data_IF_830056413208
#
_entry.id   IF_830056413208
#
_cell.length_a   1.000
_cell.length_b   1.000
_cell.length_c   1.000
_cell.angle_alpha   90.00
_cell.angle_beta   90.00
_cell.angle_gamma   90.00
#
_symmetry.space_group_name_H-M   'P 1'
#
loop_
_entity.id
_entity.type
_entity.pdbx_description
1 polymer ?
#
# COMPACT_ATOMS: atom_id res chain seq x y z
N UNK A 1 -43.53 -29.86 33.49
CA UNK A 1 -44.32 -28.72 33.33
C UNK A 1 -43.52 -27.52 32.42
N UNK A 2 -45.28 -26.85 31.93
CA UNK A 2 -45.37 -25.57 31.30
C UNK A 2 -43.62 -24.75 31.12
N UNK A 3 -43.78 -24.30 29.71
CA UNK A 3 -43.88 -22.90 29.50
C UNK A 3 -43.62 -22.00 29.86
N UNK A 4 -42.14 -21.38 29.36
CA UNK A 4 -42.97 -20.47 27.80
C UNK A 4 -41.74 -19.87 27.30
N UNK A 5 -41.72 -19.69 25.92
CA UNK A 5 -40.98 -18.87 24.95
C UNK A 5 -41.48 -17.19 25.32
N UNK A 6 -40.80 -16.59 24.87
CA UNK A 6 -41.15 -14.63 24.73
C UNK A 6 -40.21 -14.58 23.49
N UNK A 7 -41.20 -14.63 22.49
CA UNK A 7 -40.85 -13.71 21.24
C UNK A 7 -41.12 -12.53 21.54
N UNK A 8 -40.55 -11.80 21.45
CA UNK A 8 -41.00 -10.43 21.06
C UNK A 8 -39.94 -9.45 20.06
N UNK A 9 -41.35 -9.82 18.81
CA UNK A 9 -41.03 -9.22 17.48
C UNK A 9 -41.24 -7.27 18.16
N UNK A 10 -40.45 -6.33 17.94
CA UNK A 10 -40.82 -4.70 17.58
C UNK A 10 -40.61 -4.34 16.34
N UNK A 11 -41.67 -3.93 15.69
CA UNK A 11 -42.11 -3.87 14.44
C UNK A 11 -41.16 -2.25 13.99
N UNK A 12 -40.81 -2.69 12.96
CA UNK A 12 -40.86 -1.38 11.90
C UNK A 12 -41.36 -0.67 12.08
N UNK A 13 -41.35 1.06 12.07
CA UNK A 13 -42.36 1.78 11.68
C UNK A 13 -41.27 2.66 11.84
N UNK A 14 -41.13 3.79 10.43
CA UNK A 14 -40.49 4.61 10.10
C UNK A 14 -41.05 5.76 10.38
N UNK A 15 -40.12 6.94 10.65
CA UNK A 15 -40.78 8.31 10.53
C UNK A 15 -39.80 9.09 9.86
N UNK A 16 -39.73 9.79 8.51
CA UNK A 16 -38.58 10.52 8.34
C UNK A 16 -38.72 12.04 9.51
N UNK A 17 -37.91 12.52 9.80
CA UNK A 17 -37.70 13.87 9.75
C UNK A 17 -36.05 14.36 9.49
N UNK A 18 -36.20 14.82 8.17
CA UNK A 18 -35.34 15.51 7.75
C UNK A 18 -35.38 16.56 8.52
N UNK A 19 -33.93 17.03 9.26
CA UNK A 19 -34.10 18.23 9.78
C UNK A 19 -32.20 18.70 9.02
N UNK A 20 -32.65 19.96 8.07
CA UNK A 20 -31.97 20.74 7.78
C UNK A 20 -31.49 21.49 8.68
N UNK A 21 -30.08 21.47 8.73
CA UNK A 21 -29.60 22.36 9.71
C UNK A 21 -27.97 23.09 8.98
N UNK A 22 -28.39 24.25 8.74
CA UNK A 22 -27.40 25.08 8.10
C UNK A 22 -25.66 24.67 8.78
N UNK A 23 -25.20 24.72 8.16
CA UNK A 23 -23.56 25.31 8.31
C UNK A 23 -23.42 25.98 9.89
N UNK A 24 -22.92 26.03 10.63
CA UNK A 24 -21.44 27.04 11.06
C UNK A 24 -20.32 26.11 11.20
N UNK A 25 -19.59 27.18 10.31
CA UNK A 25 -18.22 26.53 10.03
C UNK A 25 -17.53 27.74 11.11
N UNK A 26 -16.65 27.34 11.88
CA UNK A 26 -15.59 27.70 12.63
C UNK A 26 -15.05 29.12 12.16
N UNK A 27 -15.07 30.04 12.42
CA UNK A 27 -14.57 31.21 11.99
C UNK A 27 -12.95 31.35 12.90
N UNK A 28 -12.11 31.24 11.94
CA UNK A 28 -10.60 31.89 12.83
C UNK A 28 -10.14 33.09 12.37
N UNK A 29 -9.66 33.82 14.26
CA UNK A 29 -9.49 35.01 14.04
C UNK A 29 -8.61 35.30 13.04
N UNK A 30 -8.32 36.06 12.21
CA UNK A 30 -6.88 36.81 11.55
C UNK A 30 -7.08 37.71 11.55
N UNK A 31 -5.99 38.79 11.85
CA UNK A 31 -5.10 39.97 12.39
C UNK A 31 -4.95 40.30 11.24
N UNK A 32 -5.09 41.57 11.33
CA UNK A 32 -5.11 42.85 10.71
C UNK A 32 -3.20 42.86 10.25
N UNK A 33 -2.98 42.70 8.86
CA UNK A 33 -1.63 43.10 8.37
C UNK A 33 -2.30 43.47 6.93
N UNK A 34 -2.57 45.02 7.00
CA UNK A 34 -2.45 45.22 5.62
C UNK A 34 -1.37 45.37 4.46
N UNK A 35 -1.35 44.26 3.49
CA UNK A 35 -0.33 44.82 2.83
C UNK A 35 -1.53 44.89 0.90
N UNK A 36 -1.14 45.80 0.51
CA UNK A 36 -1.67 46.35 -0.53
C UNK A 36 -1.18 45.89 -2.27
N UNK A 37 -2.24 45.10 -2.57
CA UNK A 37 -2.53 44.07 -3.75
C UNK A 37 -3.06 44.84 -4.76
N UNK A 38 -2.17 45.60 -5.94
CA UNK A 38 -2.83 46.22 -6.72
C UNK A 38 -3.88 45.45 -7.82
N UNK A 39 -4.78 45.42 -7.82
CA UNK A 39 -5.65 44.71 -8.55
C UNK A 39 -5.88 45.42 -10.21
N UNK A 40 -5.19 44.35 -11.00
CA UNK A 40 -5.73 44.84 -12.73
C UNK A 40 -6.27 43.75 -12.89
N UNK A 41 -6.91 43.30 -13.17
CA UNK A 41 -7.91 43.64 -14.38
C UNK A 41 -7.40 42.83 -15.38
N UNK A 42 -8.30 41.61 -16.17
CA UNK A 42 -8.00 41.79 -17.61
C UNK A 42 -7.28 40.77 -18.32
N UNK A 43 -7.05 39.02 -18.02
CA UNK A 43 -6.68 38.31 -18.96
C UNK A 43 -7.80 38.29 -20.18
N UNK A 44 -7.73 38.67 -21.19
CA UNK A 44 -8.20 38.76 -22.32
C UNK A 44 -6.76 38.00 -23.26
N UNK A 45 -7.72 36.78 -23.61
CA UNK A 45 -6.43 36.09 -24.37
C UNK A 45 -6.23 36.55 -25.75
N UNK A 46 -4.86 37.47 -25.27
CA UNK A 46 -4.57 37.88 -27.20
C UNK A 46 -4.83 36.93 -27.51
N UNK A 47 -5.26 37.09 -29.01
CA UNK A 47 -5.00 36.54 -29.93
C UNK A 47 -3.34 36.54 -30.57
N UNK A 48 -2.57 35.41 -30.46
CA UNK A 48 -1.49 35.19 -31.26
C UNK A 48 -1.13 35.03 -32.27
N UNK A 49 -0.50 36.45 -32.90
CA UNK A 49 -0.47 36.73 -33.96
C UNK A 49 0.50 35.53 -34.63
N UNK A 50 0.24 34.76 -36.27
CA UNK A 50 0.59 33.89 -36.96
C UNK A 50 2.51 34.31 -37.00
N UNK A 51 2.45 35.38 -37.05
CA UNK A 51 4.07 35.85 -36.96
C UNK A 51 4.52 35.48 -35.64
N UNK A 52 4.32 36.05 -34.63
CA UNK A 52 4.64 35.22 -33.40
C UNK A 52 5.03 33.92 -33.13
N UNK A 53 4.21 33.14 -34.08
CA UNK A 53 4.36 31.50 -33.60
C UNK A 53 5.48 31.28 -34.61
N UNK A 54 5.24 32.00 -36.12
CA UNK A 54 6.40 31.82 -36.48
C UNK A 54 7.92 32.03 -36.09
N UNK A 55 8.11 33.08 -35.62
CA UNK A 55 9.40 33.28 -35.04
C UNK A 55 10.19 32.44 -33.90
N UNK A 56 8.78 32.33 -32.96
CA UNK A 56 8.69 31.31 -31.66
C UNK A 56 9.18 29.85 -32.42
N UNK A 57 8.69 29.02 -33.63
CA UNK A 57 9.29 27.86 -33.79
C UNK A 57 10.48 28.06 -34.65
N UNK A 58 10.85 29.43 -35.13
CA UNK A 58 12.40 29.17 -35.74
C UNK A 58 13.45 30.02 -34.36
N UNK A 59 13.15 30.10 -33.19
CA UNK A 59 13.82 29.97 -32.20
C UNK A 59 14.41 28.73 -31.63
N UNK A 60 12.67 28.28 -31.41
CA UNK A 60 12.64 27.07 -30.71
C UNK A 60 14.20 25.95 -31.97
N UNK A 61 13.72 26.31 -33.26
CA UNK A 61 14.66 24.98 -34.29
C UNK A 61 16.17 26.13 -34.03
N UNK A 62 16.49 26.66 -33.87
CA UNK A 62 17.99 27.53 -33.83
C UNK A 62 18.52 27.56 -32.56
N UNK A 63 18.07 27.17 -30.88
CA UNK A 63 18.45 26.96 -29.78
C UNK A 63 17.00 26.20 -28.85
N UNK A 64 16.60 25.13 -28.59
CA UNK A 64 16.13 24.16 -28.30
C UNK A 64 15.79 24.78 -26.50
N UNK A 65 17.07 25.47 -26.38
CA UNK A 65 17.02 25.86 -24.84
C UNK A 65 17.25 27.16 -24.08
N UNK A 66 16.74 27.76 -25.29
CA UNK A 66 15.70 29.24 -25.23
C UNK A 66 14.52 29.42 -24.93
N UNK A 67 14.40 28.46 -25.14
CA UNK A 67 12.20 28.26 -25.14
C UNK A 67 11.51 27.73 -23.39
N UNK A 68 11.55 28.69 -22.59
CA UNK A 68 11.29 28.32 -21.80
C UNK A 68 9.95 27.35 -21.33
N UNK A 69 10.22 25.64 -21.54
CA UNK A 69 9.45 24.96 -21.69
C UNK A 69 8.57 25.26 -20.09
N UNK A 70 7.36 25.76 -19.91
CA UNK A 70 6.98 25.30 -18.52
C UNK A 70 6.61 23.85 -18.87
N UNK A 71 6.90 22.81 -18.43
CA UNK A 71 6.52 21.79 -17.91
C UNK A 71 5.23 22.02 -17.52
N UNK A 72 3.76 20.72 -17.49
CA UNK A 72 3.14 21.14 -16.68
C UNK A 72 2.95 19.93 -15.08
N UNK A 73 4.28 20.09 -14.72
CA UNK A 73 4.63 19.61 -13.19
C UNK A 73 4.81 20.75 -12.41
N UNK A 74 4.02 21.74 -12.46
CA UNK A 74 4.08 23.24 -11.22
C UNK A 74 3.39 22.63 -9.92
N UNK A 75 3.84 21.45 -9.36
CA UNK A 75 3.25 21.25 -8.30
C UNK A 75 4.46 20.18 -7.52
N UNK A 76 4.78 21.40 -6.33
CA UNK A 76 5.47 20.24 -5.73
C UNK A 76 5.19 18.79 -4.85
N UNK A 77 6.21 17.73 -5.54
CA UNK A 77 5.41 16.41 -5.08
C UNK A 77 5.28 16.37 -3.47
N UNK A 78 4.25 16.27 -3.35
CA UNK A 78 3.51 16.11 -1.68
C UNK A 78 4.67 15.02 -1.40
N UNK A 79 5.59 15.19 -0.40
CA UNK A 79 6.67 14.08 0.44
C UNK A 79 5.50 12.90 1.06
N UNK A 80 5.86 11.83 0.82
CA UNK A 80 5.42 10.51 1.46
C UNK A 80 4.74 11.17 2.92
N UNK A 81 3.93 10.80 3.76
CA UNK A 81 4.02 11.25 5.47
C UNK A 81 5.10 10.35 6.24
N UNK A 82 5.39 11.20 7.06
CA UNK A 82 6.09 10.46 8.14
C UNK A 82 6.36 9.10 8.87
N UNK A 83 4.53 8.83 8.91
CA UNK A 83 3.98 7.29 9.67
C UNK A 83 3.18 7.60 8.99
N UNK A 84 2.54 6.23 8.78
CA UNK A 84 2.00 5.32 8.00
C UNK A 84 0.93 4.83 9.35
N UNK A 85 -0.65 4.08 9.61
CA UNK A 85 -0.95 3.70 10.37
C UNK A 85 -1.34 2.25 9.71
N UNK A 86 -1.12 1.05 10.51
CA UNK A 86 -1.23 -0.09 11.02
C UNK A 86 -2.80 -0.57 11.24
N UNK A 87 -3.97 -0.77 10.57
CA UNK A 87 -5.04 -1.17 11.39
C UNK A 87 -5.19 -2.75 11.56
N UNK A 88 -4.96 -3.38 12.95
CA UNK A 88 -5.02 -4.74 13.05
C UNK A 88 -6.23 -5.73 12.31
N UNK A 89 -6.13 -6.50 11.66
CA UNK A 89 -7.33 -7.34 10.77
C UNK A 89 -7.82 -8.31 12.09
N UNK A 90 -7.21 -8.33 13.24
CA UNK A 90 -7.78 -9.37 14.24
C UNK A 90 -8.65 -8.33 14.95
N UNK A 91 -8.17 -7.16 15.50
CA UNK A 91 -9.34 -6.55 16.81
C UNK A 91 -9.27 -5.04 16.13
N UNK A 92 -9.37 -4.78 14.92
CA UNK A 92 -9.03 -3.24 14.51
C UNK A 92 -8.58 -2.04 15.07
N UNK A 93 -7.95 -2.53 16.11
CA UNK A 93 -6.92 -1.44 16.70
C UNK A 93 -5.78 -0.99 15.90
N UNK A 94 -5.69 0.70 15.76
CA UNK A 94 -4.57 1.17 14.86
C UNK A 94 -3.66 1.42 15.80
N UNK A 95 -1.79 1.34 15.06
CA UNK A 95 -0.85 1.40 15.70
C UNK A 95 0.16 2.14 14.75
N UNK A 96 0.55 2.95 14.92
CA UNK A 96 1.28 4.31 13.97
C UNK A 96 2.50 3.53 13.95
N UNK A 97 3.90 3.27 12.86
CA UNK A 97 4.99 3.01 12.47
C UNK A 97 5.39 4.19 11.95
N UNK A 98 6.96 4.49 11.42
CA UNK A 98 7.49 5.22 10.62
C UNK A 98 7.52 4.66 9.61
N UNK A 99 7.02 5.75 8.31
CA UNK A 99 6.94 4.83 6.88
C UNK A 99 8.34 4.22 6.08
N UNK A 100 9.45 4.51 6.58
CA UNK A 100 10.68 4.07 6.53
C UNK A 100 11.34 3.10 7.32
N UNK A 101 10.34 2.79 8.64
CA UNK A 101 10.80 1.58 8.93
C UNK A 101 10.12 -0.15 8.30
N UNK A 102 10.59 -1.06 8.86
CA UNK A 102 10.11 -2.75 8.14
C UNK A 102 9.23 -2.64 8.43
N UNK A 103 8.16 -1.48 9.91
CA UNK A 103 6.79 -1.95 10.58
C UNK A 103 5.92 -0.96 9.33
N UNK A 104 6.61 -0.09 9.42
CA UNK A 104 5.91 1.28 8.29
C UNK A 104 5.29 0.36 6.60
N UNK A 105 6.49 -0.51 6.03
CA UNK A 105 6.34 -1.10 5.14
C UNK A 105 5.09 -2.44 5.51
N UNK A 106 5.53 -2.81 6.35
CA UNK A 106 4.72 -4.11 6.60
C UNK A 106 2.78 -3.31 6.94
N UNK A 107 3.11 -1.95 7.39
CA UNK A 107 1.65 -1.65 7.29
C UNK A 107 0.82 -1.35 6.16
N UNK A 108 1.88 -0.46 5.19
CA UNK A 108 1.37 -0.15 3.74
C UNK A 108 0.97 -1.05 3.08
N UNK A 109 1.53 -2.72 3.29
CA UNK A 109 1.29 -4.17 2.57
C UNK A 109 0.24 -4.72 2.98
N UNK A 110 0.09 -4.26 4.06
CA UNK A 110 -0.78 -5.54 5.08
C UNK A 110 -2.35 -5.56 3.57
N UNK A 111 -3.15 -4.77 3.20
CA UNK A 111 -4.17 -4.86 2.57
C UNK A 111 -4.00 -5.53 1.34
N UNK A 112 -2.54 -5.22 0.45
CA UNK A 112 -1.94 -5.84 -0.45
C UNK A 112 -1.63 -7.92 -0.18
N UNK A 113 -0.91 -7.51 0.84
CA UNK A 113 -0.80 -9.62 1.52
C UNK A 113 -2.02 -9.91 1.81
N UNK A 114 -2.82 -9.46 2.27
CA UNK A 114 -4.08 -10.31 2.87
C UNK A 114 -4.54 -10.45 1.56
N UNK A 115 -5.07 -9.88 0.49
CA UNK A 115 -5.74 -9.88 -1.08
C UNK A 115 -4.51 -11.20 -1.85
N UNK A 116 -3.44 -11.25 -1.95
CA UNK A 116 -2.39 -11.95 -2.57
C UNK A 116 -2.40 -13.21 -2.02
N UNK A 117 -2.57 -13.34 -0.50
CA UNK A 117 -2.25 -14.89 0.05
C UNK A 117 -3.49 -15.76 -0.30
N UNK A 118 -5.01 -15.10 -0.93
CA UNK A 118 -5.40 -16.69 -1.48
C UNK A 118 -5.26 -17.08 -3.00
N UNK A 119 -4.22 -16.16 -3.67
CA UNK A 119 -3.12 -16.48 -4.96
C UNK A 119 -1.91 -17.57 -4.76
N UNK A 120 -1.91 -17.77 -3.42
CA UNK A 120 -0.46 -18.49 -3.25
C UNK A 120 -0.86 -19.96 -3.86
N UNK A 121 -0.08 -21.05 -4.28
CA UNK A 121 -0.50 -22.59 -4.44
C UNK A 121 -0.60 -23.02 -3.49
N UNK A 122 0.20 -22.71 -2.52
CA UNK A 122 0.07 -23.27 -0.96
C UNK A 122 -0.55 -22.19 -0.06
N UNK A 123 -1.78 -23.14 0.95
CA UNK A 123 -2.82 -22.36 1.75
C UNK A 123 -2.07 -22.12 2.40
N UNK A 124 -1.61 -20.28 2.53
CA UNK A 124 -1.04 -19.85 3.38
C UNK A 124 -1.77 -18.35 3.96
N UNK A 125 -1.72 -18.44 5.56
CA UNK A 125 -2.14 -17.09 6.48
C UNK A 125 -1.09 -16.74 7.32
N UNK A 126 -1.39 -15.28 7.62
CA UNK A 126 -0.19 -14.36 8.15
C UNK A 126 -1.02 -14.31 9.20
N UNK A 127 0.20 -14.09 10.20
CA UNK A 127 -0.66 -13.90 11.19
C UNK A 127 0.25 -12.29 11.49
N UNK A 128 -0.25 -11.34 12.08
CA UNK A 128 -0.23 -10.06 12.05
C UNK A 128 -0.21 -9.61 13.62
N UNK A 129 0.03 -10.37 14.64
CA UNK A 129 -0.14 -10.03 15.81
C UNK A 129 0.51 -9.14 16.63
N UNK A 130 1.88 -9.96 16.05
CA UNK A 130 3.21 -8.89 16.54
C UNK A 130 3.19 -7.37 16.17
N UNK A 131 2.39 -7.20 14.95
CA UNK A 131 2.40 -5.41 14.86
C UNK A 131 0.90 -4.84 15.39
N UNK A 132 0.57 -5.20 16.47
CA UNK A 132 -0.48 -4.79 17.04
C UNK A 132 -0.23 -4.32 18.61
N UNK A 133 -0.25 -3.27 18.95
CA UNK A 133 -0.37 -2.66 20.06
C UNK A 133 -0.79 -3.36 21.12
N UNK A 134 -2.06 -4.12 20.70
CA UNK A 134 -3.30 -4.82 21.63
C UNK A 134 -2.68 -6.53 21.73
N UNK A 135 -2.50 -6.40 20.60
CA UNK A 135 -2.75 -8.18 20.40
C UNK A 135 -1.04 -8.93 20.23
N UNK A 136 0.01 -8.09 20.76
CA UNK A 136 1.09 -8.57 20.75
C UNK A 136 1.74 -8.90 22.40
N UNK A 137 1.62 -10.03 22.38
CA UNK A 137 2.20 -10.87 23.81
C UNK A 137 3.48 -10.07 24.03
N UNK A 138 4.56 -9.90 23.22
CA UNK A 138 5.79 -9.13 23.87
C UNK A 138 6.05 -7.77 23.11
N UNK A 139 6.24 -7.19 23.82
CA UNK A 139 6.80 -5.51 23.24
C UNK A 139 7.88 -5.71 22.88
N UNK A 140 8.25 -6.97 22.22
CA UNK A 140 9.13 -7.11 20.73
C UNK A 140 9.69 -5.57 20.00
N UNK A 141 10.86 -5.27 20.31
CA UNK A 141 11.24 -3.92 19.37
C UNK A 141 11.15 -4.49 18.14
N UNK A 142 11.10 -5.64 17.60
CA UNK A 142 11.36 -5.78 16.08
C UNK A 142 9.82 -6.90 16.23
N UNK A 143 8.86 -6.61 15.86
CA UNK A 143 7.94 -7.75 15.23
C UNK A 143 8.10 -8.21 13.97
N UNK A 144 7.93 -9.90 13.68
CA UNK A 144 7.75 -10.56 12.78
C UNK A 144 6.55 -10.63 11.99
N UNK A 145 6.70 -10.63 10.65
CA UNK A 145 5.74 -11.40 10.10
C UNK A 145 5.60 -12.68 9.92
N UNK A 146 4.58 -13.47 10.64
CA UNK A 146 4.97 -14.99 10.81
C UNK A 146 3.82 -15.16 9.79
N UNK A 147 4.24 -16.59 8.99
CA UNK A 147 3.53 -17.38 7.81
C UNK A 147 2.98 -18.54 8.31
N UNK A 148 2.19 -19.11 8.23
CA UNK A 148 1.45 -20.63 8.27
C UNK A 148 1.13 -21.06 7.31
N UNK A 149 1.77 -21.96 6.41
CA UNK A 149 1.33 -22.47 4.94
C UNK A 149 1.36 -23.80 5.06
N UNK A 150 0.74 -24.28 4.81
CA UNK A 150 0.11 -25.88 4.44
C UNK A 150 1.16 -26.38 3.16
N UNK A 151 1.89 -27.19 3.49
CA UNK A 151 2.90 -27.83 2.62
C UNK A 151 2.48 -28.74 1.39
N UNK A 152 2.80 -28.19 0.17
CA UNK A 152 2.14 -28.81 -1.05
C UNK A 152 1.83 -30.27 -1.37
N UNK A 153 3.38 -31.03 -1.04
CA UNK A 153 3.70 -32.31 -1.09
C UNK A 153 2.84 -32.89 -0.30
N UNK A 154 2.83 -32.83 1.19
CA UNK A 154 2.08 -33.37 2.47
C UNK A 154 0.81 -33.04 2.97
N UNK A 155 0.78 -31.62 2.58
CA UNK A 155 -0.43 -31.06 3.17
C UNK A 155 0.35 -30.94 5.01
N UNK A 156 0.98 -31.17 5.36
CA UNK A 156 1.56 -30.84 6.61
C UNK A 156 1.56 -29.29 6.69
N UNK A 157 0.96 -28.59 7.97
CA UNK A 157 1.59 -27.54 8.09
C UNK A 157 2.55 -27.02 8.91
N UNK A 158 3.65 -25.79 8.63
CA UNK A 158 4.89 -25.52 8.79
C UNK A 158 4.70 -23.42 8.76
N UNK A 159 5.57 -23.52 9.77
CA UNK A 159 5.74 -21.94 9.60
C UNK A 159 7.04 -21.29 9.35
N UNK A 160 7.15 -20.19 8.69
CA UNK A 160 8.36 -19.14 8.41
C UNK A 160 7.94 -17.90 8.83
N UNK A 161 9.20 -17.14 8.82
CA UNK A 161 9.11 -15.73 8.64
C UNK A 161 9.63 -15.09 7.79
N UNK A 162 8.89 -13.37 7.55
CA UNK A 162 9.79 -12.59 6.89
C UNK A 162 10.28 -11.24 7.70
N UNK A 163 11.29 -10.78 8.03
CA UNK A 163 11.71 -10.26 8.96
C UNK A 163 12.73 -8.67 8.67
N UNK A 164 13.21 -8.98 7.15
CA UNK A 164 13.87 -7.68 6.64
C UNK A 164 12.92 -7.49 5.78
N UNK A 165 12.94 -5.86 4.77
CA UNK A 165 12.54 -5.02 3.91
C UNK A 165 12.89 -6.10 2.65
N UNK A 166 14.08 -6.39 2.26
CA UNK A 166 14.41 -7.73 1.49
C UNK A 166 13.63 -8.36 1.23
N UNK A 167 12.78 -9.35 2.46
CA UNK A 167 12.37 -10.56 2.09
C UNK A 167 10.83 -10.18 1.86
N UNK A 168 9.96 -9.09 2.43
CA UNK A 168 9.03 -8.52 2.14
C UNK A 168 8.94 -7.80 0.42
N UNK A 169 10.26 -7.46 -0.30
CA UNK A 169 10.18 -7.23 -1.88
C UNK A 169 9.94 -8.71 -2.02
N UNK A 170 10.78 -9.73 -1.67
CA UNK A 170 10.60 -11.02 -2.38
C UNK A 170 9.24 -11.67 -2.68
N UNK A 171 8.33 -11.53 -1.64
CA UNK A 171 7.16 -12.23 -1.34
C UNK A 171 6.22 -12.33 -2.55
N UNK A 172 6.43 -11.33 -3.69
CA UNK A 172 5.57 -11.53 -4.95
C UNK A 172 6.18 -13.04 -5.53
N UNK A 173 6.98 -13.42 -5.54
CA UNK A 173 7.97 -14.22 -6.37
C UNK A 173 6.86 -15.72 -5.78
N UNK A 174 6.32 -15.83 -4.58
CA UNK A 174 5.46 -16.71 -4.08
C UNK A 174 3.89 -17.08 -4.93
N UNK A 175 3.98 -16.05 -6.00
CA UNK A 175 2.93 -15.82 -6.62
C UNK A 175 3.18 -16.41 -8.36
N UNK A 176 4.77 -17.12 -8.44
CA UNK A 176 5.41 -17.51 -9.84
C UNK A 176 4.34 -18.14 -10.22
N UNK A 177 3.98 -18.40 -11.34
CA UNK A 177 3.63 -19.70 -12.11
C UNK A 177 4.53 -20.34 -12.71
N UNK A 178 4.61 -21.90 -12.55
CA UNK A 178 5.48 -23.06 -12.91
C UNK A 178 5.18 -23.75 -14.43
N UNK A 179 5.87 -23.67 -15.24
CA UNK A 179 7.28 -23.77 -15.07
C UNK A 179 8.16 -22.25 -15.14
N UNK A 180 8.99 -22.16 -14.26
CA UNK A 180 9.61 -20.81 -14.56
C UNK A 180 10.54 -20.43 -15.68
N UNK A 181 10.48 -20.11 -16.67
CA UNK A 181 10.95 -19.00 -17.85
C UNK A 181 12.01 -18.28 -17.46
N UNK A 182 11.74 -17.35 -17.13
CA UNK A 182 12.28 -16.03 -16.31
C UNK A 182 11.53 -15.34 -15.59
N UNK A 183 12.31 -15.06 -14.50
CA UNK A 183 11.44 -13.88 -13.56
C UNK A 183 12.04 -12.52 -13.25
N UNK A 184 11.54 -11.68 -14.40
CA UNK A 184 11.97 -10.01 -14.42
C UNK A 184 11.11 -9.63 -12.95
N UNK A 185 11.82 -8.75 -12.03
CA UNK A 185 10.96 -8.54 -11.23
C UNK A 185 10.50 -6.92 -10.97
N UNK A 186 11.47 -6.23 -12.42
CA UNK A 186 10.50 -4.65 -13.26
C UNK A 186 10.84 -4.03 -11.68
N UNK A 187 11.30 -2.57 -12.37
CA UNK A 187 11.14 -1.50 -11.62
C UNK A 187 12.23 -0.93 -10.87
N UNK A 188 12.58 -1.68 -9.84
CA UNK A 188 13.15 -1.34 -8.90
C UNK A 188 14.98 -2.56 -9.12
N UNK A 189 15.41 -1.96 -10.44
CA UNK A 189 16.84 -2.51 -10.24
C UNK A 189 16.42 -3.56 -11.56
N UNK A 190 17.16 -4.25 -12.31
CA UNK A 190 17.45 -5.36 -13.12
C UNK A 190 17.75 -6.64 -12.03
N UNK A 191 17.20 -7.03 -11.56
CA UNK A 191 17.78 -8.15 -10.37
C UNK A 191 16.62 -9.21 -10.66
N UNK A 192 17.87 -9.83 -12.02
CA UNK A 192 17.07 -11.15 -12.64
C UNK A 192 17.64 -12.35 -11.48
N UNK A 193 17.10 -12.74 -10.94
CA UNK A 193 17.24 -13.81 -9.79
C UNK A 193 17.49 -15.35 -11.00
N UNK A 194 18.59 -15.38 -10.21
CA UNK A 194 18.72 -16.89 -11.16
C UNK A 194 18.12 -18.22 -10.38
N UNK A 195 17.81 -19.26 -11.34
CA UNK A 195 16.52 -19.92 -10.92
C UNK A 195 16.74 -20.95 -10.23
N UNK A 196 18.14 -21.11 -9.79
CA UNK A 196 18.53 -22.39 -8.38
C UNK A 196 18.00 -21.28 -7.42
N UNK A 197 18.14 -19.75 -6.79
CA UNK A 197 17.78 -19.26 -5.89
C UNK A 197 16.39 -19.05 -5.49
N UNK A 198 16.04 -18.84 -6.74
CA UNK A 198 13.64 -18.91 -6.92
C UNK A 198 13.75 -20.18 -6.56
N UNK A 199 14.25 -21.35 -6.94
CA UNK A 199 14.04 -22.73 -6.72
C UNK A 199 14.16 -22.71 -5.03
N UNK A 200 15.37 -22.31 -4.55
CA UNK A 200 15.61 -22.22 -2.91
C UNK A 200 14.09 -21.15 -2.34
N UNK A 201 14.13 -20.23 -2.91
CA UNK A 201 13.21 -19.14 -1.75
C UNK A 201 11.85 -19.78 -2.28
N UNK A 202 11.40 -20.92 -3.02
CA UNK A 202 9.97 -21.54 -3.23
C UNK A 202 9.65 -22.52 -2.56
N UNK A 203 11.13 -23.73 -2.36
CA UNK A 203 11.05 -24.71 -1.57
C UNK A 203 11.01 -25.22 -0.22
N UNK A 204 11.71 -23.31 0.09
CA UNK A 204 11.27 -22.65 1.66
C UNK A 204 10.66 -22.51 2.16
N UNK A 205 9.31 -21.92 1.47
CA UNK A 205 8.02 -21.32 1.79
C UNK A 205 7.21 -21.98 0.92
N UNK A 206 6.94 -22.95 0.67
CA UNK A 206 5.96 -23.79 -0.37
C UNK A 206 6.00 -25.47 0.36
N UNK A 207 7.04 -25.75 0.98
CA UNK A 207 7.02 -27.14 1.03
C UNK A 207 8.16 -26.85 2.54
N UNK A 208 7.61 -28.07 3.28
CA UNK A 208 8.01 -28.45 4.99
C UNK A 208 9.41 -29.24 4.63
N UNK A 209 9.98 -29.14 5.81
CA UNK A 209 11.55 -29.33 5.69
C UNK A 209 11.78 -30.85 5.29
N UNK A 210 10.77 -31.57 5.52
CA UNK A 210 10.76 -33.26 5.31
C UNK A 210 10.92 -33.25 4.13
N UNK A 211 9.51 -32.93 3.25
CA UNK A 211 9.58 -33.19 1.89
C UNK A 211 10.44 -32.43 1.46
N UNK A 212 11.04 -30.99 1.55
CA UNK A 212 12.50 -30.46 0.72
C UNK A 212 13.74 -31.46 0.95
N UNK A 213 13.94 -32.39 1.80
CA UNK A 213 15.01 -33.10 2.02
C UNK A 213 14.53 -34.30 1.07
N UNK A 214 13.50 -34.88 1.45
CA UNK A 214 13.13 -36.13 0.22
C UNK A 214 13.30 -35.82 -1.09
N UNK A 215 12.86 -34.33 -1.74
CA UNK A 215 13.12 -34.15 -3.02
C UNK A 215 14.11 -33.46 -3.47
N UNK A 216 15.41 -33.69 -2.29
CA UNK A 216 16.95 -33.53 -2.99
C UNK A 216 16.85 -31.41 -3.00
N UNK A 217 16.09 -30.62 -2.51
CA UNK A 217 15.91 -29.38 -2.18
C UNK A 217 16.61 -28.62 -0.95
N UNK A 218 17.63 -27.99 -0.98
CA UNK A 218 18.18 -27.49 0.05
C UNK A 218 17.37 -26.47 0.30
#
# INVERSE_FOLDING_TARGET
MKKKALLLALALAGSTSAHAQTTKQPEPARENTNDTIPSEKNAVAAEISKLTIIESLQAIKKDPTTVKFHSAMCYDMAMPPVYTTFSCPTCGTETQYHTQSYQGEVANRVAYLSRSLGQIKAKTAVDFSDFCSKCSKDSDDQPELKFNASCIDCGQSFNWTANTIEELEQLPLLLTDFPVTEVDQGHIGEQKIAPEKLSEYLSNRLLCQACREKHGLK
#
